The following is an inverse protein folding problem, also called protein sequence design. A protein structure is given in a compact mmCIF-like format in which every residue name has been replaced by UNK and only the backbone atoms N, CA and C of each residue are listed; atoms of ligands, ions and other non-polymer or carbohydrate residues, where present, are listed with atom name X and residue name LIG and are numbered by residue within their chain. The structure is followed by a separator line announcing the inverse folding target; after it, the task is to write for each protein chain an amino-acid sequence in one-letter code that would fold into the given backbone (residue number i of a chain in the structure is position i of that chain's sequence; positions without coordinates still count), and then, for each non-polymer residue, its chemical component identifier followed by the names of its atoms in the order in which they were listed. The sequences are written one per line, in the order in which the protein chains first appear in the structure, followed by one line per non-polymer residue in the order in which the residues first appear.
data_IF_000918484440
#
_entry.id   IF_000918484440
#
_cell.length_a   1.000
_cell.length_b   1.000
_cell.length_c   1.000
_cell.angle_alpha   90.00
_cell.angle_beta   90.00
_cell.angle_gamma   90.00
#
_symmetry.space_group_name_H-M   'P 1'
#
loop_
_entity.id
_entity.type
_entity.pdbx_description
1 polymer ?
#
# COMPACT_ATOMS: atom_id res chain seq x y z
N UNK A 1 -17.20 31.32 -8.52
CA UNK A 1 -16.65 30.06 -9.65
C UNK A 1 -16.82 28.87 -8.92
N UNK A 2 -17.60 27.54 -9.61
CA UNK A 2 -17.82 26.37 -9.97
C UNK A 2 -16.36 25.06 -9.98
N UNK A 3 -16.18 24.86 -8.92
CA UNK A 3 -15.24 24.07 -8.30
C UNK A 3 -15.09 22.49 -8.93
N UNK A 4 -14.19 22.83 -10.27
CA UNK A 4 -13.99 21.24 -10.78
C UNK A 4 -13.52 20.96 -11.03
N UNK A 5 -13.04 19.75 -10.61
CA UNK A 5 -11.60 18.54 -10.47
C UNK A 5 -11.68 17.23 -11.40
N UNK A 6 -10.70 17.29 -11.76
CA UNK A 6 -10.34 15.50 -12.34
C UNK A 6 -9.54 14.57 -11.64
N UNK A 7 -9.74 14.02 -11.27
CA UNK A 7 -8.63 12.93 -10.27
C UNK A 7 -8.65 11.50 -11.05
N UNK A 8 -7.40 11.40 -11.18
CA UNK A 8 -6.75 10.22 -12.32
C UNK A 8 -6.00 9.18 -11.98
N UNK A 9 -6.69 7.84 -11.78
CA UNK A 9 -5.76 6.84 -11.65
C UNK A 9 -6.29 5.47 -12.79
N UNK A 10 -5.09 5.08 -13.00
CA UNK A 10 -5.69 3.57 -14.12
C UNK A 10 -6.10 2.58 -13.46
N UNK A 11 -5.75 2.37 -12.31
CA UNK A 11 -6.76 1.15 -10.92
C UNK A 11 -7.26 1.80 -10.03
N UNK A 12 -8.00 2.20 -9.63
CA UNK A 12 -8.50 3.04 -8.71
C UNK A 12 -9.01 1.53 -7.52
N UNK A 13 -8.22 1.63 -6.42
CA UNK A 13 -8.59 1.07 -5.32
C UNK A 13 -8.82 1.94 -3.88
N UNK A 14 -9.26 1.16 -3.03
CA UNK A 14 -9.68 1.71 -1.90
C UNK A 14 -9.21 3.15 -1.39
N UNK A 15 -7.95 3.08 -1.30
CA UNK A 15 -7.22 4.43 -1.19
C UNK A 15 -7.34 5.77 -2.06
N UNK A 16 -7.43 5.30 -3.50
CA UNK A 16 -8.00 6.60 -3.92
C UNK A 16 -9.07 6.86 -4.41
N UNK A 17 -9.99 6.20 -3.94
CA UNK A 17 -11.43 5.97 -3.66
C UNK A 17 -12.29 7.04 -2.67
N UNK A 18 -11.13 6.95 -1.40
CA UNK A 18 -11.63 7.42 -0.36
C UNK A 18 -11.66 8.68 -0.68
N UNK A 19 -10.09 8.92 -1.42
CA UNK A 19 -9.72 10.98 -2.13
C UNK A 19 -10.92 11.32 -2.93
N UNK A 20 -11.30 10.38 -3.82
CA UNK A 20 -12.27 10.43 -4.35
C UNK A 20 -13.57 11.09 -4.02
N UNK A 21 -14.05 10.28 -3.03
CA UNK A 21 -14.89 10.06 -1.86
C UNK A 21 -14.80 12.26 -1.36
N UNK A 22 -13.44 12.01 -0.49
CA UNK A 22 -13.11 13.20 -0.15
C UNK A 22 -13.91 14.73 -0.84
N UNK A 23 -13.00 14.39 -2.29
CA UNK A 23 -13.65 15.37 -3.33
C UNK A 23 -14.85 15.97 -3.34
N UNK A 24 -16.02 14.97 -3.50
CA UNK A 24 -17.10 14.62 -3.96
C UNK A 24 -17.99 15.85 -2.91
N UNK A 25 -17.39 15.62 -1.87
CA UNK A 25 -18.21 16.48 -0.65
C UNK A 25 -18.18 17.92 -0.84
N UNK A 26 -16.78 18.76 -1.43
CA UNK A 26 -16.47 19.78 -1.80
C UNK A 26 -16.43 20.31 -2.47
N UNK A 27 -16.45 19.44 -3.87
CA UNK A 27 -16.48 20.29 -5.01
C UNK A 27 -17.71 20.24 -6.29
N UNK A 28 -18.00 20.84 -6.80
CA UNK A 28 -19.34 21.03 -7.36
C UNK A 28 -19.23 19.86 -8.69
N UNK A 29 -18.32 19.71 -9.31
CA UNK A 29 -18.03 18.59 -10.61
C UNK A 29 -16.88 17.58 -9.90
N UNK A 30 -17.03 16.39 -9.93
CA UNK A 30 -15.95 15.46 -9.53
C UNK A 30 -15.86 14.33 -10.84
N UNK A 31 -14.37 14.39 -11.19
CA UNK A 31 -14.48 13.63 -12.69
C UNK A 31 -13.28 12.24 -12.05
N UNK A 32 -13.49 11.04 -12.08
CA UNK A 32 -13.01 10.15 -11.73
C UNK A 32 -12.22 9.41 -13.25
N UNK A 33 -11.16 9.65 -13.47
CA UNK A 33 -10.32 8.92 -15.00
C UNK A 33 -10.35 7.79 -14.44
N UNK A 34 -10.23 6.10 -14.86
CA UNK A 34 -10.36 5.42 -14.43
C UNK A 34 -10.18 3.93 -15.33
N UNK A 35 -9.35 3.25 -15.43
CA UNK A 35 -9.76 2.05 -16.19
C UNK A 35 -10.39 0.81 -15.68
N UNK A 36 -9.85 0.66 -14.34
CA UNK A 36 -11.01 0.19 -13.36
C UNK A 36 -10.91 0.49 -12.06
N UNK A 37 -12.30 0.22 -11.93
CA UNK A 37 -12.84 0.59 -9.73
C UNK A 37 -12.62 -1.01 -9.58
N UNK A 38 -12.03 -0.62 -8.43
CA UNK A 38 -12.54 -2.06 -7.56
C UNK A 38 -12.94 -1.15 -5.82
N UNK A 39 -14.11 -1.36 -6.03
CA UNK A 39 -14.75 -0.46 -4.37
C UNK A 39 -14.54 -2.00 -3.63
N UNK A 40 -14.88 -1.50 -2.67
CA UNK A 40 -14.95 -2.04 -1.43
C UNK A 40 -15.89 -1.60 -0.76
N UNK A 41 -16.30 -2.12 1.10
CA UNK A 41 -17.12 -1.76 1.58
C UNK A 41 -18.09 -0.37 1.42
N UNK A 42 -17.38 0.22 1.07
CA UNK A 42 -17.94 2.14 0.38
C UNK A 42 -17.72 2.05 -0.47
N UNK A 43 -18.96 2.38 -1.22
CA UNK A 43 -19.17 3.15 -2.78
C UNK A 43 -19.18 4.16 -2.83
N UNK A 44 -18.27 4.45 -4.13
CA UNK A 44 -18.33 5.81 -5.00
C UNK A 44 -19.49 6.70 -4.58
N UNK A 45 -18.87 7.98 -4.48
CA UNK A 45 -20.13 9.06 -4.11
C UNK A 45 -20.77 9.17 -5.38
N UNK A 46 -22.15 9.24 -5.60
CA UNK A 46 -23.39 9.26 -6.41
C UNK A 46 -23.18 10.96 -7.40
N UNK A 47 -21.99 11.74 -6.96
CA UNK A 47 -21.55 13.00 -7.61
C UNK A 47 -20.77 12.43 -8.63
N UNK A 48 -20.68 11.19 -7.95
CA UNK A 48 -18.49 11.28 -9.41
C UNK A 48 -19.31 10.47 -10.36
N UNK A 49 -18.66 11.64 -11.48
CA UNK A 49 -18.89 11.18 -13.29
C UNK A 49 -17.19 9.93 -13.11
N UNK A 50 -18.09 9.02 -13.21
CA UNK A 50 -16.76 7.77 -14.29
C UNK A 50 -16.15 8.24 -15.97
N UNK A 51 -15.31 8.84 -16.06
CA UNK A 51 -14.87 9.08 -17.18
C UNK A 51 -13.71 7.61 -17.28
N UNK A 52 -14.44 6.57 -18.31
CA UNK A 52 -13.69 5.72 -18.49
C UNK A 52 -12.36 5.32 -19.47
N UNK A 53 -11.25 5.14 -18.85
CA UNK A 53 -9.69 4.99 -19.65
C UNK A 53 -9.39 4.04 -19.84
N UNK A 54 -8.35 4.14 -20.61
CA UNK A 54 -7.87 2.51 -20.71
C UNK A 54 -7.18 1.66 -19.84
N UNK A 55 -7.79 0.46 -19.93
CA UNK A 55 -7.60 -0.11 -18.18
C UNK A 55 -6.08 -0.57 -18.51
N UNK A 56 -5.62 -0.90 -17.22
CA UNK A 56 -4.20 -1.61 -16.98
C UNK A 56 -4.52 -2.96 -17.03
N UNK A 57 -3.54 -3.73 -18.15
CA UNK A 57 -3.22 -4.82 -18.46
C UNK A 57 -1.59 -5.66 -17.74
N UNK A 58 -1.64 -6.36 -16.94
CA UNK A 58 -0.88 -7.53 -15.65
C UNK A 58 -0.36 -8.64 -16.80
N UNK A 59 -0.67 -9.06 -18.21
CA UNK A 59 -0.47 -10.33 -18.42
C UNK A 59 1.11 -9.97 -18.79
N UNK A 60 1.55 -9.43 -19.82
CA UNK A 60 3.12 -9.50 -19.88
C UNK A 60 4.03 -8.13 -19.63
N UNK A 61 5.00 -7.63 -19.40
CA UNK A 61 5.56 -6.57 -19.41
C UNK A 61 5.67 -5.86 -20.72
N UNK A 62 5.39 -6.35 -21.65
CA UNK A 62 5.24 -5.48 -22.55
C UNK A 62 3.76 -5.06 -23.02
N UNK A 63 2.68 -5.94 -22.64
CA UNK A 63 1.15 -5.43 -22.40
C UNK A 63 1.10 -4.66 -21.66
N UNK A 64 1.51 -4.25 -20.37
CA UNK A 64 1.80 -3.54 -19.15
C UNK A 64 2.18 -2.39 -19.50
N UNK A 65 3.40 -2.05 -20.13
CA UNK A 65 3.76 -0.94 -20.79
C UNK A 65 3.05 -0.61 -21.80
N UNK A 66 2.94 -0.86 -22.97
CA UNK A 66 1.80 -0.30 -24.31
C UNK A 66 0.55 0.06 -23.23
N UNK A 67 0.00 -0.56 -22.40
CA UNK A 67 -0.96 -0.18 -21.75
C UNK A 67 -1.22 1.14 -20.93
N UNK A 68 0.40 1.30 -20.73
CA UNK A 68 0.91 2.39 -20.22
C UNK A 68 0.53 4.30 -21.15
N UNK A 69 1.19 3.25 -21.92
CA UNK A 69 1.15 4.88 -23.27
C UNK A 69 0.12 4.98 -23.63
N UNK A 70 -1.05 3.96 -23.86
CA UNK A 70 -2.28 4.18 -24.36
C UNK A 70 -3.08 4.83 -23.51
N UNK A 71 -3.07 4.22 -22.15
CA UNK A 71 -4.10 5.26 -21.17
C UNK A 71 -3.37 6.95 -21.10
N UNK A 72 -2.40 7.21 -21.26
CA UNK A 72 -1.13 8.33 -21.14
C UNK A 72 -1.58 9.02 -22.81
N UNK A 73 -1.79 8.67 -23.46
CA UNK A 73 -2.31 9.08 -24.69
C UNK A 73 -4.17 9.76 -24.52
N UNK A 74 -4.90 8.46 -24.12
CA UNK A 74 -6.44 8.95 -23.82
C UNK A 74 -6.33 9.89 -22.46
N UNK A 75 -5.70 10.02 -21.32
CA UNK A 75 -5.88 10.77 -20.54
C UNK A 75 -5.36 12.68 -21.14
N UNK A 76 -4.45 12.13 -21.45
CA UNK A 76 -4.06 13.71 -22.63
C UNK A 76 -5.20 14.26 -23.19
N UNK A 77 -5.57 13.44 -24.36
CA UNK A 77 -6.94 13.76 -24.72
C UNK A 77 -7.67 14.19 -24.86
N UNK A 78 -8.25 14.20 -23.15
CA UNK A 78 -9.48 14.13 -22.72
C UNK A 78 -9.38 15.13 -21.46
N UNK A 79 -7.99 15.62 -21.10
CA UNK A 79 -8.12 16.89 -20.47
C UNK A 79 -7.14 17.80 -21.58
N UNK A 80 -7.12 17.78 -22.59
CA UNK A 80 -6.89 18.88 -23.98
C UNK A 80 -8.35 19.40 -24.50
N UNK A 81 -9.06 18.15 -24.57
CA UNK A 81 -10.50 18.43 -25.20
C UNK A 81 -11.84 18.77 -24.29
N UNK A 82 -12.35 17.72 -23.18
CA UNK A 82 -13.22 17.75 -22.71
C UNK A 82 -13.36 18.23 -21.01
N UNK A 83 -11.46 18.00 -20.56
CA UNK A 83 -11.85 18.57 -18.81
C UNK A 83 -10.64 19.85 -19.04
N UNK A 84 -10.46 20.61 -19.88
CA UNK A 84 -9.15 21.79 -19.91
C UNK A 84 -9.93 22.84 -18.70
N UNK A 85 -10.58 22.92 -18.17
CA UNK A 85 -10.98 24.16 -17.55
C UNK A 85 -11.21 23.22 -15.62
N UNK A 86 -10.89 21.93 -15.89
CA UNK A 86 -10.63 21.62 -14.50
C UNK A 86 -9.52 21.09 -13.99
N UNK A 87 -9.22 21.51 -12.68
CA UNK A 87 -8.49 21.09 -11.53
C UNK A 87 -7.94 19.80 -12.06
N UNK A 88 -6.64 19.23 -11.40
CA UNK A 88 -6.42 18.18 -11.89
C UNK A 88 -5.33 17.39 -10.13
N UNK A 89 -5.71 16.16 -10.36
CA UNK A 89 -5.02 15.73 -9.16
C UNK A 89 -4.66 14.27 -9.83
N UNK A 90 -3.17 14.02 -9.98
CA UNK A 90 -3.49 13.01 -10.87
C UNK A 90 -2.38 12.29 -9.98
N UNK A 91 -2.87 11.12 -10.03
CA UNK A 91 -1.74 9.69 -9.02
C UNK A 91 -0.57 8.99 -10.45
N UNK A 92 0.31 8.35 -9.15
CA UNK A 92 1.59 7.82 -10.00
C UNK A 92 1.54 6.20 -10.99
N UNK A 93 -0.12 6.42 -11.01
CA UNK A 93 -1.02 5.52 -11.69
C UNK A 93 -1.83 5.71 -13.22
N UNK A 94 -1.26 5.46 -14.26
CA UNK A 94 -0.29 4.82 -14.87
C UNK A 94 1.39 5.98 -14.56
N UNK A 95 2.37 5.22 -14.20
CA UNK A 95 3.75 5.65 -13.77
C UNK A 95 4.31 6.80 -15.14
N UNK A 96 4.20 7.32 -15.79
CA UNK A 96 4.30 7.81 -16.82
C UNK A 96 3.23 9.10 -17.08
N UNK A 97 2.34 8.78 -15.94
CA UNK A 97 0.88 9.98 -16.43
C UNK A 97 1.81 11.12 -16.11
N UNK A 98 2.64 11.83 -15.32
CA UNK A 98 3.19 12.76 -14.79
C UNK A 98 4.03 13.74 -15.96
N UNK A 99 4.45 12.73 -17.19
CA UNK A 99 4.98 13.59 -18.55
C UNK A 99 3.93 14.72 -18.94
N UNK A 100 2.97 13.83 -18.63
CA UNK A 100 1.90 14.64 -19.54
C UNK A 100 1.79 16.28 -18.90
N UNK A 101 2.03 16.96 -17.64
CA UNK A 101 2.12 18.20 -17.07
C UNK A 101 2.86 18.77 -18.04
N UNK A 102 3.93 19.01 -18.42
CA UNK A 102 4.45 20.27 -19.11
C UNK A 102 3.80 20.21 -20.34
N UNK A 103 3.13 19.38 -20.85
CA UNK A 103 2.16 19.49 -22.48
C UNK A 103 0.63 20.29 -22.12
N UNK A 104 0.51 20.25 -20.87
CA UNK A 104 -1.13 21.15 -20.33
C UNK A 104 -1.35 21.96 -20.26
N UNK A 105 -2.34 22.18 -20.73
CA UNK A 105 -2.56 23.92 -20.71
C UNK A 105 -2.14 24.83 -18.73
N UNK A 106 -2.16 25.27 -18.76
CA UNK A 106 -1.96 25.79 -17.36
C UNK A 106 -3.19 25.92 -16.63
N UNK A 107 -3.50 25.18 -15.82
CA UNK A 107 -4.03 24.83 -14.78
C UNK A 107 -3.28 24.26 -13.00
N UNK A 108 -4.23 24.02 -11.69
CA UNK A 108 -4.07 24.03 -11.25
C UNK A 108 -3.76 21.84 -11.06
N UNK A 109 -2.65 21.66 -10.58
CA UNK A 109 -2.40 20.25 -10.88
C UNK A 109 -1.34 19.81 -9.33
N UNK A 110 -1.85 18.99 -8.89
CA UNK A 110 -1.49 18.31 -7.84
C UNK A 110 -0.75 16.91 -8.01
N UNK A 111 0.08 16.60 -7.83
CA UNK A 111 0.22 15.17 -7.53
C UNK A 111 -0.09 14.17 -7.02
N UNK A 112 -0.34 13.29 -6.40
CA UNK A 112 -0.33 12.42 -5.73
C UNK A 112 0.43 10.98 -5.86
N UNK A 113 1.39 10.66 -5.39
CA UNK A 113 2.52 9.58 -5.78
C UNK A 113 2.45 8.10 -4.59
N UNK A 114 1.89 7.25 -4.78
CA UNK A 114 1.41 6.10 -4.01
C UNK A 114 3.20 5.24 -4.58
N UNK A 115 3.67 5.33 -5.74
CA UNK A 115 4.93 4.83 -6.05
C UNK A 115 5.98 6.43 -6.41
N UNK A 116 7.74 5.94 -6.78
CA UNK A 116 8.01 6.90 -7.26
C UNK A 116 8.87 6.04 -7.99
N UNK A 117 8.46 6.47 -9.94
CA UNK A 117 9.26 5.96 -10.75
C UNK A 117 10.15 7.06 -11.43
N UNK A 118 11.12 7.02 -12.01
CA UNK A 118 11.16 5.87 -12.20
C UNK A 118 12.59 4.54 -10.97
N UNK A 119 12.07 5.69 -10.42
CA UNK A 119 13.34 5.21 -8.77
C UNK A 119 13.08 3.77 -8.49
N UNK A 120 11.95 3.10 -8.50
CA UNK A 120 11.32 1.81 -8.18
C UNK A 120 12.23 1.22 -8.69
N UNK A 121 11.94 1.62 -10.14
CA UNK A 121 12.25 0.38 -10.89
C UNK A 121 13.86 -0.35 -10.97
N UNK A 122 14.94 0.83 -10.38
CA UNK A 122 16.24 1.02 -9.86
C UNK A 122 15.98 0.25 -8.70
N UNK A 123 15.49 0.43 -8.14
CA UNK A 123 15.27 -0.09 -6.44
C UNK A 123 14.85 -1.67 -6.61
N UNK A 124 13.78 -2.03 -8.04
CA UNK A 124 13.22 -3.56 -7.87
C UNK A 124 14.71 -4.04 -8.65
N UNK A 125 15.21 -3.86 -9.18
CA UNK A 125 16.63 -4.25 -10.31
C UNK A 125 15.68 -4.46 -12.06
N UNK A 126 15.25 -4.20 -12.30
CA UNK A 126 14.24 -4.14 -13.41
C UNK A 126 14.91 -3.05 -14.67
N UNK A 127 15.83 -1.61 -13.91
CA UNK A 127 16.03 -0.55 -14.84
C UNK A 127 17.62 -0.19 -14.07
N UNK A 128 19.02 -0.18 -14.56
CA UNK A 128 19.88 0.27 -13.98
C UNK A 128 19.72 2.17 -13.83
N UNK A 129 20.49 2.66 -13.36
CA UNK A 129 20.64 4.01 -13.14
C UNK A 129 21.13 4.96 -14.16
N UNK A 130 22.33 4.30 -14.76
CA UNK A 130 22.47 4.51 -15.91
C UNK A 130 21.84 4.46 -17.08
N UNK A 131 21.35 3.41 -17.64
CA UNK A 131 20.02 3.02 -18.41
C UNK A 131 19.31 4.88 -19.32
N UNK A 132 19.75 4.92 -20.61
CA UNK A 132 18.92 5.86 -20.91
C UNK A 132 17.65 6.70 -21.06
N UNK A 133 16.66 5.29 -20.93
CA UNK A 133 15.34 5.42 -20.27
C UNK A 133 15.19 6.09 -18.83
N UNK A 134 15.43 5.18 -17.90
CA UNK A 134 16.14 6.27 -16.78
C UNK A 134 16.39 7.81 -16.52
N UNK A 135 17.14 8.23 -17.33
CA UNK A 135 17.47 9.64 -17.47
C UNK A 135 16.38 10.44 -18.07
N UNK A 136 15.73 9.82 -19.53
CA UNK A 136 15.18 10.52 -20.17
C UNK A 136 13.77 10.63 -19.13
N UNK A 137 13.21 10.02 -18.64
CA UNK A 137 11.99 9.50 -17.45
C UNK A 137 12.32 10.76 -16.48
N UNK A 138 13.50 10.30 -15.69
CA UNK A 138 13.71 11.09 -14.88
C UNK A 138 14.23 12.43 -15.13
N UNK A 139 14.51 13.37 -16.47
CA UNK A 139 14.39 14.60 -16.72
C UNK A 139 12.79 14.75 -16.70
N UNK A 140 12.18 13.97 -17.21
CA UNK A 140 10.84 14.55 -17.45
C UNK A 140 9.57 14.52 -16.52
N UNK A 141 10.47 13.93 -15.32
CA UNK A 141 9.90 14.05 -13.90
C UNK A 141 10.18 15.55 -13.30
N UNK A 142 11.31 15.74 -13.45
CA UNK A 142 12.01 16.92 -13.34
C UNK A 142 11.36 18.04 -13.16
N UNK A 143 10.72 18.33 -15.03
CA UNK A 143 10.25 19.31 -15.18
C UNK A 143 8.90 19.22 -15.18
N UNK A 144 8.19 18.07 -14.91
CA UNK A 144 6.80 18.04 -14.38
C UNK A 144 6.36 18.48 -13.23
N UNK A 145 7.52 17.47 -12.42
CA UNK A 145 7.03 18.44 -10.64
C UNK A 145 7.80 19.38 -10.55
N UNK A 146 8.33 20.19 -11.32
CA UNK A 146 8.50 21.52 -10.91
C UNK A 146 7.43 22.39 -11.15
N UNK A 147 6.24 21.82 -12.29
CA UNK A 147 5.34 22.91 -12.45
C UNK A 147 3.90 22.72 -12.01
N UNK A 148 3.97 21.66 -11.08
CA UNK A 148 2.94 21.26 -10.12
C UNK A 148 2.72 22.34 -8.96
N UNK A 149 1.83 22.11 -8.35
CA UNK A 149 1.69 23.10 -7.62
C UNK A 149 2.02 22.25 -5.83
N UNK A 150 1.41 21.04 -6.09
CA UNK A 150 2.06 20.04 -4.83
C UNK A 150 2.32 18.60 -5.10
N UNK A 151 3.06 17.78 -4.24
CA UNK A 151 3.15 16.50 -4.40
C UNK A 151 2.95 16.09 -3.13
N UNK A 152 2.20 15.00 -3.37
CA UNK A 152 1.67 14.39 -1.89
C UNK A 152 2.31 13.25 -2.02
N UNK A 153 2.38 12.41 -1.16
CA UNK A 153 3.41 11.61 -1.10
C UNK A 153 3.27 10.62 0.33
N UNK A 154 3.51 9.36 0.51
CA UNK A 154 2.89 8.56 1.75
C UNK A 154 3.89 8.24 2.89
N UNK A 155 5.54 8.55 2.61
CA UNK A 155 6.55 8.48 3.19
C UNK A 155 7.43 9.40 3.18
N UNK A 156 8.42 9.65 4.22
CA UNK A 156 9.49 10.34 4.54
C UNK A 156 10.62 9.97 3.68
N UNK A 157 11.09 8.65 3.07
CA UNK A 157 11.84 8.28 2.52
C UNK A 157 11.49 8.54 0.99
N UNK A 158 10.40 8.52 0.95
CA UNK A 158 9.81 8.62 -0.83
C UNK A 158 9.57 10.39 -0.82
N UNK A 159 9.21 11.18 0.12
CA UNK A 159 9.65 12.27 -0.31
C UNK A 159 11.24 12.75 -0.35
N UNK A 160 12.12 12.42 0.27
CA UNK A 160 13.22 12.34 0.14
C UNK A 160 13.42 11.79 -1.22
N UNK A 161 13.44 11.13 -1.78
CA UNK A 161 13.80 10.61 -3.39
C UNK A 161 13.28 11.37 -4.41
N UNK A 162 12.04 12.15 -3.84
CA UNK A 162 11.21 13.23 -4.87
C UNK A 162 11.87 14.60 -4.85
N UNK A 163 12.67 14.75 -3.56
CA UNK A 163 13.48 16.02 -3.83
C UNK A 163 14.45 16.22 -4.67
N UNK A 164 15.07 15.28 -5.37
CA UNK A 164 16.12 15.43 -6.54
C UNK A 164 15.14 15.81 -7.91
N UNK A 165 14.02 15.85 -7.97
CA UNK A 165 13.11 16.42 -9.19
C UNK A 165 12.20 17.83 -8.65
N UNK A 166 12.15 17.92 -7.29
CA UNK A 166 11.52 19.44 -7.45
C UNK A 166 11.86 19.62 -5.91
N UNK A 167 11.51 21.66 -5.63
CA UNK A 167 12.04 21.73 -3.84
C UNK A 167 11.12 21.08 -2.74
N UNK A 168 11.61 21.05 -1.68
CA UNK A 168 10.86 20.20 -0.65
C UNK A 168 9.63 21.08 -0.20
N UNK A 169 9.80 22.45 -0.54
CA UNK A 169 8.63 23.01 -0.13
C UNK A 169 6.98 22.64 -1.22
N UNK A 170 7.47 22.08 -1.48
CA UNK A 170 6.22 21.31 -2.44
C UNK A 170 5.75 20.16 -2.40
N UNK A 171 6.50 19.41 -1.31
CA UNK A 171 6.23 17.87 -1.11
C UNK A 171 5.59 18.11 0.19
N UNK A 172 4.80 17.02 0.65
CA UNK A 172 3.81 17.21 1.86
C UNK A 172 3.67 15.15 1.81
N UNK A 173 4.14 15.23 3.20
CA UNK A 173 3.86 13.52 3.22
C UNK A 173 2.15 13.40 4.70
N UNK A 174 1.72 12.51 3.45
CA UNK A 174 0.11 12.25 4.11
C UNK A 174 0.62 10.86 4.03
N UNK A 175 0.35 9.73 5.26
CA UNK A 175 0.54 8.43 5.80
C UNK A 175 -0.52 7.63 4.83
N UNK A 176 -0.36 6.52 4.31
CA UNK A 176 -1.59 5.78 3.79
C UNK A 176 -2.74 5.11 5.31
N UNK A 177 -3.76 4.48 5.04
CA UNK A 177 -4.44 4.52 6.34
C UNK A 177 -5.03 3.37 5.51
N UNK A 178 -5.91 2.54 6.70
CA UNK A 178 -6.66 0.99 6.70
C UNK A 178 -7.91 1.17 5.78
N UNK A 179 -8.19 0.23 5.56
CA UNK A 179 -9.33 -0.03 4.82
C UNK A 179 -10.31 -0.57 5.43
N UNK A 180 -10.05 -1.28 6.43
CA UNK A 180 -11.00 -1.74 7.75
C UNK A 180 -10.76 -1.35 8.84
N UNK A 181 -12.16 -1.07 9.34
CA UNK A 181 -12.76 -0.26 10.58
C UNK A 181 -11.72 -0.54 11.93
N UNK A 182 -10.92 0.05 12.21
CA UNK A 182 -10.55 0.30 13.91
C UNK A 182 -11.09 -0.63 14.53
N UNK A 183 -11.36 -2.14 14.89
CA UNK A 183 -12.00 -2.80 16.04
C UNK A 183 -11.51 -2.36 17.46
N UNK A 184 -12.60 -2.40 18.43
CA UNK A 184 -12.10 -2.08 19.56
C UNK A 184 -12.80 -3.85 19.99
N UNK A 185 -10.77 -4.36 20.14
CA UNK A 185 -11.18 -5.80 20.84
C UNK A 185 -12.38 -6.92 20.15
N UNK A 186 -11.28 -7.87 19.46
CA UNK A 186 -11.77 -9.30 18.57
C UNK A 186 -13.28 -9.19 19.04
N UNK A 187 -14.27 -9.43 18.15
CA UNK A 187 -15.66 -10.25 18.56
C UNK A 187 -14.65 -11.66 18.97
N UNK A 188 -15.21 -12.76 19.44
CA UNK A 188 -14.75 -13.72 20.23
C UNK A 188 -14.89 -14.58 19.14
N UNK A 189 -13.37 -15.29 18.72
CA UNK A 189 -12.53 -16.33 17.76
C UNK A 189 -13.35 -17.10 17.18
N UNK A 190 -14.44 -17.76 18.05
CA UNK A 190 -15.22 -18.57 17.98
C UNK A 190 -16.59 -18.59 17.23
N UNK A 191 -16.57 -17.51 16.54
CA UNK A 191 -17.62 -17.28 15.68
C UNK A 191 -17.34 -16.94 14.25
N UNK A 192 -15.53 -16.58 14.26
CA UNK A 192 -15.14 -16.23 13.36
C UNK A 192 -15.16 -17.28 11.75
N UNK A 193 -15.74 -16.76 10.39
CA UNK A 193 -15.96 -17.66 8.94
C UNK A 193 -14.98 -17.73 8.96
N UNK A 194 -13.75 -17.78 9.07
CA UNK A 194 -12.14 -17.88 8.44
C UNK A 194 -11.77 -18.69 9.57
N UNK A 195 -12.07 -18.83 10.80
CA UNK A 195 -11.69 -20.04 11.59
C UNK A 195 -12.17 -21.11 10.98
N UNK A 196 -13.25 -21.34 10.99
CA UNK A 196 -14.46 -22.02 11.00
C UNK A 196 -13.90 -23.26 9.67
N UNK A 197 -13.98 -22.04 8.20
CA UNK A 197 -13.43 -22.62 7.52
C UNK A 197 -12.36 -23.33 6.80
N UNK A 198 -11.37 -22.85 7.48
CA UNK A 198 -9.40 -23.65 7.94
C UNK A 198 -9.52 -24.67 8.85
N UNK A 199 -10.39 -24.68 10.15
CA UNK A 199 -10.15 -25.16 10.91
C UNK A 199 -9.08 -25.41 12.08
N UNK A 200 -9.28 -23.75 12.20
CA UNK A 200 -8.03 -23.11 12.83
C UNK A 200 -8.90 -22.81 14.15
N UNK A 201 -9.86 -23.49 14.78
CA UNK A 201 -10.33 -23.49 16.19
C UNK A 201 -8.59 -23.54 17.18
N UNK A 202 -9.24 -22.90 18.26
CA UNK A 202 -7.94 -22.89 19.21
C UNK A 202 -5.96 -22.80 19.06
N UNK A 203 -6.62 -21.96 17.29
CA UNK A 203 -4.94 -21.76 17.03
C UNK A 203 -4.73 -20.62 17.14
N UNK A 204 -3.28 -20.63 17.70
CA UNK A 204 -2.54 -18.70 17.41
C UNK A 204 -1.80 -18.83 16.19
N UNK A 205 -2.20 -18.02 15.83
CA UNK A 205 -1.89 -17.58 14.25
C UNK A 205 -1.58 -16.93 13.82
N UNK A 206 0.33 -17.09 13.61
CA UNK A 206 1.33 -16.00 12.71
C UNK A 206 1.00 -15.76 11.26
N UNK A 207 0.13 -14.50 10.99
CA UNK A 207 0.03 -14.56 9.37
C UNK A 207 0.39 -13.73 8.43
N UNK A 208 1.01 -13.82 7.41
CA UNK A 208 0.95 -13.39 6.13
C UNK A 208 0.03 -13.03 4.83
N UNK A 209 -0.15 -11.74 5.15
CA UNK A 209 -1.64 -11.74 3.66
C UNK A 209 -0.80 -10.54 2.75
N UNK A 210 -0.84 -11.47 1.77
CA UNK A 210 -0.19 -10.46 0.45
C UNK A 210 0.10 -11.08 -0.63
N UNK A 211 1.23 -10.09 -1.73
CA UNK A 211 1.46 -11.04 -2.85
C UNK A 211 3.22 -11.87 -2.30
N UNK A 212 2.90 -13.02 -3.27
CA UNK A 212 4.01 -13.66 -3.01
C UNK A 212 5.11 -13.10 -3.95
N UNK A 213 5.10 -11.96 -4.23
CA UNK A 213 6.15 -11.46 -5.46
C UNK A 213 8.08 -11.00 -4.88
N UNK A 214 8.96 -11.41 -5.70
CA UNK A 214 10.29 -11.06 -5.11
C UNK A 214 10.56 -9.87 -4.15
N UNK A 215 10.10 -9.11 -4.14
CA UNK A 215 10.26 -8.27 -3.74
C UNK A 215 9.74 -8.31 -1.72
N UNK A 216 9.50 -9.43 -1.59
CA UNK A 216 9.59 -9.98 -0.41
C UNK A 216 10.32 -10.85 0.28
N UNK A 217 10.51 -11.20 1.68
CA UNK A 217 11.21 -11.83 2.32
C UNK A 217 10.18 -13.29 3.00
N UNK A 218 9.76 -14.32 2.33
CA UNK A 218 8.77 -15.04 3.00
C UNK A 218 9.52 -16.62 3.35
N UNK A 219 10.40 -16.81 2.72
CA UNK A 219 11.26 -17.98 3.01
C UNK A 219 11.92 -18.01 4.63
N UNK A 220 12.23 -16.73 4.92
CA UNK A 220 12.50 -17.08 5.96
C UNK A 220 11.46 -16.96 7.15
N UNK A 221 10.05 -17.06 7.26
CA UNK A 221 8.74 -17.13 7.55
C UNK A 221 8.59 -18.79 8.08
N UNK A 222 9.07 -19.37 6.73
CA UNK A 222 8.72 -21.07 6.47
C UNK A 222 9.71 -21.58 7.68
N UNK A 223 11.39 -20.91 7.39
CA UNK A 223 12.01 -21.77 8.59
C UNK A 223 11.81 -21.13 10.17
N UNK A 224 10.78 -20.39 10.43
CA UNK A 224 10.54 -19.32 11.58
C UNK A 224 9.57 -21.25 11.94
N UNK A 225 8.61 -20.95 10.91
CA UNK A 225 7.60 -22.31 11.42
C UNK A 225 8.24 -23.67 12.02
N UNK A 226 9.35 -24.14 11.88
CA UNK A 226 10.41 -25.53 11.64
C UNK A 226 10.31 -25.35 13.24
N UNK A 227 11.12 -24.14 13.64
CA UNK A 227 11.36 -23.71 14.98
C UNK A 227 9.75 -24.23 16.40
N UNK A 228 9.02 -24.11 15.82
CA UNK A 228 7.57 -24.33 15.91
C UNK A 228 6.70 -25.66 16.11
N UNK A 229 7.75 -26.62 15.33
CA UNK A 229 7.21 -27.90 15.60
C UNK A 229 6.57 -28.85 16.54
N UNK A 230 7.13 -27.93 18.10
CA UNK A 230 6.81 -28.30 19.34
C UNK A 230 5.49 -27.71 20.00
N UNK A 231 4.94 -27.20 18.90
CA UNK A 231 3.96 -26.01 20.07
C UNK A 231 2.52 -26.48 18.71
N UNK A 232 1.81 -27.33 19.12
CA UNK A 232 0.79 -27.65 18.35
C UNK A 232 -0.52 -27.00 17.86
N UNK A 233 -0.23 -25.66 18.96
CA UNK A 233 -1.54 -24.68 18.75
C UNK A 233 -0.83 -23.46 18.00
N UNK A 234 0.40 -23.46 17.50
CA UNK A 234 1.17 -21.98 16.89
C UNK A 234 1.14 -22.33 15.51
N UNK A 235 0.18 -21.70 14.72
CA UNK A 235 0.29 -21.85 13.28
C UNK A 235 0.81 -20.86 12.46
N UNK A 236 1.39 -20.91 11.40
CA UNK A 236 1.93 -20.41 10.19
C UNK A 236 0.80 -19.97 9.32
N UNK A 237 0.38 -18.94 8.62
CA UNK A 237 -0.44 -18.70 7.77
C UNK A 237 -0.59 -17.94 6.85
N UNK A 238 0.29 -18.43 5.34
CA UNK A 238 0.66 -17.39 4.21
C UNK A 238 -1.04 -17.80 3.51
N UNK A 239 -1.41 -16.20 3.09
CA UNK A 239 -2.67 -15.85 2.24
C UNK A 239 -1.56 -15.05 1.29
N UNK A 240 -2.24 -15.65 -0.33
CA UNK A 240 -1.64 -15.09 -1.19
C UNK A 240 -1.62 -15.64 -2.54
N UNK A 241 -1.28 -15.17 -3.33
CA UNK A 241 -0.57 -15.73 -4.62
C UNK A 241 0.98 -14.57 -5.23
N UNK A 242 1.21 -15.44 -6.05
CA UNK A 242 2.58 -15.15 -6.38
C UNK A 242 3.87 -15.51 -7.31
N UNK A 243 4.87 -14.89 -7.40
CA UNK A 243 6.22 -15.81 -8.15
C UNK A 243 6.73 -17.16 -7.17
N UNK A 244 6.73 -16.87 -6.03
CA UNK A 244 7.45 -17.37 -4.77
C UNK A 244 6.24 -18.96 -4.16
N UNK A 245 5.11 -19.04 -4.31
CA UNK A 245 4.21 -19.37 -4.27
C UNK A 245 5.08 -21.04 -4.04
N UNK A 246 5.05 -21.66 -5.53
CA UNK A 246 5.41 -22.35 -5.62
C UNK A 246 6.69 -23.39 -4.75
N UNK A 247 7.51 -22.16 -4.56
CA UNK A 247 8.81 -22.39 -3.89
C UNK A 247 8.81 -22.47 -2.41
N UNK A 248 7.86 -22.14 -2.11
CA UNK A 248 7.38 -21.89 -0.54
C UNK A 248 6.66 -23.75 0.06
N UNK A 249 5.45 -23.82 -0.99
CA UNK A 249 4.90 -24.86 -1.13
C UNK A 249 5.90 -26.00 -1.16
N UNK A 250 6.53 -26.00 -1.83
CA UNK A 250 7.79 -27.41 -1.96
C UNK A 250 8.27 -27.64 -0.35
N UNK A 251 8.54 -26.22 -0.20
CA UNK A 251 9.77 -26.10 1.03
C UNK A 251 8.74 -26.52 1.99
N UNK A 252 7.67 -26.08 2.55
CA UNK A 252 6.38 -26.72 3.60
C UNK A 252 6.46 -28.11 3.72
N UNK A 253 6.17 -28.58 2.55
CA UNK A 253 6.31 -30.18 2.20
C UNK A 253 7.35 -30.98 2.29
N UNK A 254 8.26 -30.53 1.92
CA UNK A 254 9.94 -31.54 1.93
C UNK A 254 10.48 -31.33 3.21
N UNK A 255 9.77 -30.62 4.09
CA UNK A 255 10.25 -30.33 5.61
C UNK A 255 9.16 -30.78 6.58
N UNK A 256 7.62 -31.49 5.66
CA UNK A 256 6.57 -31.88 6.46
C UNK A 256 6.15 -31.07 7.23
N UNK A 257 5.48 -29.38 7.04
CA UNK A 257 5.23 -28.37 8.44
C UNK A 257 4.30 -28.61 8.61
N UNK A 258 3.36 -29.23 9.32
CA UNK A 258 2.26 -29.55 9.32
C UNK A 258 1.38 -27.92 10.24
N UNK A 259 2.28 -27.29 10.80
CA UNK A 259 2.05 -25.77 11.24
C UNK A 259 2.04 -24.53 10.50
N UNK A 260 2.23 -25.03 8.97
CA UNK A 260 2.43 -24.17 8.37
C UNK A 260 1.95 -24.14 6.87
N UNK A 261 0.86 -23.30 6.51
CA UNK A 261 -0.22 -23.45 5.23
C UNK A 261 -0.44 -22.06 4.25
N UNK A 262 -0.41 -22.46 3.00
CA UNK A 262 -0.63 -21.99 2.10
C UNK A 262 -1.81 -21.68 1.86
N UNK A 263 -2.84 -20.54 1.90
CA UNK A 263 -3.93 -20.30 1.16
C UNK A 263 -4.11 -19.31 0.41
N UNK A 264 -5.40 -19.18 -0.52
CA UNK A 264 -5.49 -18.27 -1.71
C UNK A 264 -6.18 -16.92 -1.36
N UNK A 265 -5.66 -16.13 -2.13
CA UNK A 265 -6.31 -14.75 -1.55
C UNK A 265 -7.73 -15.26 -1.23
N UNK A 266 -8.13 -14.22 -0.15
CA UNK A 266 -9.28 -14.39 0.64
C UNK A 266 -10.29 -13.22 -0.34
N UNK A 267 -11.63 -13.88 -0.44
CA UNK A 267 -12.67 -12.92 -1.00
C UNK A 267 -13.08 -12.00 0.29
N UNK A 268 -13.51 -10.86 -0.47
CA UNK A 268 -13.43 -9.52 0.19
C UNK A 268 -14.28 -9.64 1.59
N UNK A 269 -15.25 -10.40 1.65
CA UNK A 269 -16.35 -10.85 2.65
C UNK A 269 -15.40 -11.46 3.69
N UNK A 270 -14.20 -12.04 3.39
CA UNK A 270 -13.63 -12.97 4.21
C UNK A 270 -12.17 -12.18 4.95
N UNK A 271 -12.02 -10.85 3.96
CA UNK A 271 -11.03 -10.49 4.73
C UNK A 271 -10.80 -9.64 5.86
N UNK A 272 -11.67 -9.20 6.52
CA UNK A 272 -11.57 -8.81 7.71
C UNK A 272 -11.83 -9.57 8.34
N UNK A 273 -12.40 -11.20 8.40
CA UNK A 273 -12.18 -11.89 9.04
C UNK A 273 -10.82 -12.77 9.19
N UNK A 274 -10.37 -12.56 8.13
CA UNK A 274 -9.30 -13.30 8.37
C UNK A 274 -8.00 -12.51 8.83
N UNK A 275 -7.97 -11.20 9.39
CA UNK A 275 -6.82 -10.19 9.34
C UNK A 275 -7.68 -10.50 11.20
N UNK A 276 -8.45 -10.40 11.56
CA UNK A 276 -9.27 -10.30 12.94
C UNK A 276 -8.91 -11.94 13.46
N UNK A 277 -8.77 -13.36 12.62
CA UNK A 277 -8.42 -14.24 13.19
C UNK A 277 -6.76 -13.99 13.62
N UNK A 278 -6.22 -13.47 13.19
CA UNK A 278 -4.67 -13.75 13.31
C UNK A 278 -4.44 -12.96 14.55
N UNK A 279 -2.95 -13.65 14.58
CA UNK A 279 -2.87 -12.96 16.74
C UNK A 279 -1.26 -11.88 16.18
N UNK A 280 -0.84 -12.50 15.44
CA UNK A 280 0.86 -11.68 14.75
C UNK A 280 0.42 -11.66 13.33
N UNK A 281 0.62 -10.15 12.69
CA UNK A 281 0.09 -9.74 11.71
C UNK A 281 2.14 -9.83 11.01
N UNK A 282 2.21 -10.14 9.99
CA UNK A 282 3.41 -10.52 9.08
C UNK A 282 3.29 -9.63 8.20
N UNK A 283 4.61 -8.23 8.04
CA UNK A 283 5.05 -7.34 6.97
C UNK A 283 6.49 -7.85 6.55
N UNK A 284 6.04 -7.81 5.01
CA UNK A 284 7.84 -8.30 4.84
C UNK A 284 8.49 -7.62 3.55
N UNK A 285 9.52 -6.84 3.52
CA UNK A 285 10.44 -6.25 2.50
C UNK A 285 11.12 -6.13 2.07
N UNK A 286 11.74 -6.51 1.18
CA UNK A 286 13.93 -6.49 0.71
C UNK A 286 13.81 -4.92 0.54
N UNK A 287 15.34 -4.85 0.44
CA UNK A 287 16.05 -3.61 1.28
C UNK A 287 15.74 -2.71 0.20
N UNK A 288 15.62 -2.89 -1.16
CA UNK A 288 15.10 -2.19 -2.36
C UNK A 288 13.98 -1.63 -2.21
N UNK A 289 12.99 -1.72 -1.45
CA UNK A 289 11.72 -1.63 -0.78
C UNK A 289 11.27 -0.56 0.08
N UNK A 290 12.52 -0.56 0.83
CA UNK A 290 12.36 -0.27 2.59
C UNK A 290 12.32 1.44 2.65
N UNK A 291 12.79 2.00 1.54
CA UNK A 291 12.89 3.45 1.66
C UNK A 291 11.57 4.08 0.81
N UNK A 292 11.36 3.14 0.37
CA UNK A 292 10.19 3.94 -0.70
C UNK A 292 8.71 3.21 -0.44
N UNK A 293 8.39 2.54 0.48
CA UNK A 293 6.78 2.48 1.05
C UNK A 293 6.99 1.78 2.65
N UNK A 294 5.60 2.19 3.07
CA UNK A 294 5.41 1.27 4.72
C UNK A 294 4.20 0.79 3.91
N UNK A 295 3.97 -0.40 3.74
CA UNK A 295 3.14 -1.21 3.50
C UNK A 295 1.45 -0.91 3.90
N UNK A 296 0.68 -1.09 3.20
CA UNK A 296 -0.70 -0.64 3.37
C UNK A 296 -1.26 -1.04 4.05
N UNK A 297 -0.87 -3.15 4.19
CA UNK A 297 -1.11 -3.92 5.17
C UNK A 297 -0.90 -3.90 6.64
N UNK A 298 0.10 -2.85 7.02
CA UNK A 298 0.80 -2.49 8.22
C UNK A 298 -0.94 -1.60 8.74
N UNK A 299 -1.13 -0.59 7.80
CA UNK A 299 -2.08 -0.01 8.72
C UNK A 299 -4.07 -1.14 8.83
N UNK A 300 -3.79 -1.94 8.26
CA UNK A 300 -4.71 -3.05 8.37
C UNK A 300 -4.84 -3.53 9.72
N UNK A 301 -3.41 -4.13 9.90
CA UNK A 301 -2.81 -4.79 11.23
C UNK A 301 -3.13 -4.15 12.27
N UNK A 302 -2.90 -3.31 12.13
CA UNK A 302 -3.27 -1.56 13.37
C UNK A 302 -4.38 -1.71 13.53
N UNK A 303 -5.44 -1.95 12.12
CA UNK A 303 -6.32 -1.46 12.82
C UNK A 303 -7.51 -2.53 13.41
N UNK A 304 -6.78 -3.49 13.42
CA UNK A 304 -7.30 -5.04 13.95
C UNK A 304 -6.55 -5.39 15.34
N UNK A 305 -5.37 -4.43 15.63
CA UNK A 305 -5.22 -4.61 17.16
C UNK A 305 -3.73 -5.57 17.03
N UNK A 306 -3.71 -6.02 15.90
CA UNK A 306 -2.00 -7.06 16.03
C UNK A 306 -0.76 -6.47 16.13
N UNK A 307 -0.04 -6.82 17.20
CA UNK A 307 1.25 -7.16 17.12
C UNK A 307 1.76 -7.33 15.72
N UNK A 308 2.78 -6.34 15.18
CA UNK A 308 3.09 -6.41 13.67
C UNK A 308 4.80 -7.34 13.63
N UNK A 309 4.87 -7.96 13.12
CA UNK A 309 6.26 -8.66 12.93
C UNK A 309 6.78 -8.60 11.48
N UNK A 310 7.54 -7.91 11.17
CA UNK A 310 8.69 -7.68 10.24
C UNK A 310 9.64 -8.36 9.68
N UNK A 311 9.75 -8.44 8.85
CA UNK A 311 11.22 -9.62 8.07
C UNK A 311 11.56 -8.26 7.26
N UNK A 312 12.49 -7.54 7.02
CA UNK A 312 13.26 -6.69 6.66
C UNK A 312 14.39 -5.93 7.33
N UNK A 313 14.95 -5.21 6.52
CA UNK A 313 15.79 -4.28 7.41
C UNK A 313 15.67 -3.68 8.38
N UNK A 314 16.30 -3.43 9.83
CA UNK A 314 16.38 -2.76 11.06
C UNK A 314 16.67 -1.89 10.63
N UNK A 315 17.07 -0.66 9.96
CA UNK A 315 17.30 0.70 9.29
C UNK A 315 15.77 1.07 8.59
N UNK A 316 14.80 0.20 7.98
CA UNK A 316 13.53 0.84 7.44
C UNK A 316 12.85 1.89 8.45
N UNK A 317 12.19 2.59 7.29
CA UNK A 317 11.45 3.26 7.60
C UNK A 317 10.25 2.79 8.34
N UNK A 318 9.90 1.53 8.05
CA UNK A 318 8.51 0.53 8.72
C UNK A 318 9.54 0.33 10.19
N UNK A 319 10.53 -0.42 10.36
CA UNK A 319 11.55 -0.53 11.09
C UNK A 319 11.11 0.49 12.25
N UNK A 320 11.74 2.14 11.84
CA UNK A 320 11.51 2.95 13.02
C UNK A 320 10.21 2.98 13.57
N UNK A 321 9.23 3.19 12.36
CA UNK A 321 7.76 3.21 12.99
C UNK A 321 7.47 2.22 13.78
N UNK A 322 7.94 0.96 13.62
CA UNK A 322 7.34 -0.02 14.73
C UNK A 322 7.86 -0.19 16.16
N UNK A 323 9.05 0.51 16.02
CA UNK A 323 10.03 0.79 17.43
C UNK A 323 9.51 1.85 17.81
N UNK A 324 9.25 3.04 17.34
CA UNK A 324 8.58 4.93 17.75
C UNK A 324 7.01 4.23 18.64
N UNK A 325 6.44 3.66 17.68
CA UNK A 325 4.93 3.24 18.29
C UNK A 325 4.90 2.19 19.17
N UNK A 326 6.16 1.30 19.53
CA UNK A 326 6.15 0.04 20.00
C UNK A 326 4.91 -0.69 19.77
N UNK A 327 4.76 -1.07 18.44
CA UNK A 327 3.60 -1.95 17.70
C UNK A 327 4.03 -3.34 17.03
N UNK A 328 4.92 -3.48 17.33
CA UNK A 328 5.86 -4.98 16.59
C UNK A 328 7.17 -4.94 16.62
N UNK A 329 7.97 -5.48 16.02
CA UNK A 329 8.94 -5.53 15.69
C UNK A 329 9.96 -6.07 14.93
N UNK A 330 11.42 -5.64 13.91
CA UNK A 330 11.55 -5.82 12.55
C UNK A 330 12.57 -6.78 12.95
N UNK A 331 13.13 -7.96 12.16
CA UNK A 331 13.99 -8.71 12.33
C UNK A 331 14.45 -8.65 10.90
N UNK A 332 15.70 -8.85 10.59
CA UNK A 332 16.83 -9.28 9.50
C UNK A 332 15.99 -10.32 8.88
N UNK A 333 16.43 -10.87 7.68
CA UNK A 333 15.81 -12.05 6.98
C UNK A 333 16.63 -13.19 7.83
N UNK A 334 17.74 -13.03 7.91
CA UNK A 334 18.58 -13.95 7.73
C UNK A 334 19.36 -14.76 9.47
N UNK A 335 18.42 -13.61 10.65
CA UNK A 335 18.18 -13.56 12.07
C UNK A 335 17.24 -14.61 12.11
N UNK A 336 17.36 -15.66 12.06
CA UNK A 336 15.65 -16.64 12.64
C UNK A 336 15.54 -16.85 14.08
N UNK A 337 16.79 -16.72 14.25
CA UNK A 337 16.41 -16.52 16.30
C UNK A 337 15.92 -15.38 16.86
N UNK A 338 16.22 -14.33 16.40
CA UNK A 338 15.39 -13.13 17.24
C UNK A 338 13.91 -13.46 16.30
N UNK A 339 13.75 -13.94 15.47
CA UNK A 339 12.34 -14.06 14.96
C UNK A 339 11.91 -14.74 15.97
N UNK A 340 12.27 -16.12 15.82
CA UNK A 340 11.86 -17.04 16.87
C UNK A 340 11.56 -16.65 18.26
N UNK A 341 12.51 -16.00 19.01
CA UNK A 341 12.21 -15.53 19.91
C UNK A 341 11.32 -14.54 19.93
N UNK A 342 11.10 -13.48 19.36
CA UNK A 342 9.62 -12.68 19.12
C UNK A 342 8.52 -13.34 19.36
N UNK A 343 8.01 -13.88 18.49
CA UNK A 343 7.05 -15.04 17.90
C UNK A 343 6.89 -15.99 19.96
N UNK A 344 7.79 -16.62 19.87
CA UNK A 344 7.76 -17.18 21.53
C UNK A 344 7.31 -16.46 22.36
N UNK A 345 7.81 -14.94 23.12
CA UNK A 345 7.47 -13.75 23.83
C UNK A 345 6.50 -13.35 23.31
N UNK A 346 5.68 -13.32 22.18
CA UNK A 346 4.42 -12.55 22.15
C UNK A 346 3.05 -13.88 22.37
N UNK A 347 4.06 -15.18 22.52
CA UNK A 347 2.81 -16.47 22.99
C UNK A 347 2.59 -16.35 24.55
N UNK A 348 3.91 -16.41 24.84
CA UNK A 348 3.47 -16.30 26.16
C UNK A 348 3.89 -15.70 27.47
N UNK A 349 4.48 -14.15 27.23
CA UNK A 349 3.83 -12.84 27.68
C UNK A 349 2.69 -12.28 27.52
N UNK A 350 1.61 -12.75 27.48
CA UNK A 350 0.52 -12.55 27.68
C UNK A 350 0.30 -10.81 27.89
N UNK A 351 0.84 -9.73 28.81
CA UNK A 351 1.06 -8.60 29.11
C UNK A 351 1.99 -7.74 27.87
N UNK A 352 3.11 -8.41 27.91
CA UNK A 352 3.53 -7.79 26.31
C UNK A 352 2.72 -7.67 25.37
N UNK A 353 2.28 -8.77 24.73
CA UNK A 353 1.34 -8.53 23.80
C UNK A 353 0.46 -7.71 23.55
N UNK A 354 -0.33 -8.03 24.93
CA UNK A 354 -1.44 -6.43 25.39
C UNK A 354 -0.78 -5.37 24.70
N UNK A 355 -0.24 -5.01 25.56
CA UNK A 355 0.59 -3.52 25.58
C UNK A 355 1.16 -3.08 23.74
N UNK A 356 1.21 -4.36 23.26
CA UNK A 356 1.69 -4.01 21.65
C UNK A 356 0.02 -3.75 20.81
N UNK A 357 -0.30 -4.75 21.13
CA UNK A 357 -1.97 -4.90 20.79
C UNK A 357 -2.91 -3.16 20.62
N UNK A 358 -2.54 -3.04 22.44
CA UNK A 358 -3.45 -1.83 22.68
C UNK A 358 -2.67 -0.48 21.90
N UNK A 359 -1.52 -0.34 21.67
CA UNK A 359 -0.68 0.47 20.87
C UNK A 359 -1.01 0.52 19.44
N UNK A 360 -1.14 -0.94 18.68
CA UNK A 360 -1.71 -0.59 17.64
C UNK A 360 -2.96 -0.03 17.45
N UNK A 361 -3.80 -0.08 18.58
CA UNK A 361 -5.02 0.09 18.18
C UNK A 361 -4.90 1.61 18.54
N UNK A 362 -4.35 2.31 19.20
CA UNK A 362 -3.84 3.88 19.74
C UNK A 362 -3.22 4.49 18.22
N UNK A 363 -2.72 3.71 17.31
CA UNK A 363 -1.68 4.39 16.39
C UNK A 363 -2.90 4.36 15.00
N UNK A 364 -3.72 3.12 15.10
CA UNK A 364 -4.65 2.94 13.70
C UNK A 364 -6.09 4.40 14.15
N UNK A 365 -6.23 4.62 15.15
CA UNK A 365 -7.35 5.75 14.88
C UNK A 365 -6.89 7.21 14.67
N UNK A 366 -5.14 7.20 14.29
CA UNK A 366 -4.68 8.50 13.56
C UNK A 366 -4.38 7.76 12.12
N UNK A 367 -4.93 6.54 11.58
CA UNK A 367 -4.64 5.65 10.35
C UNK A 367 -5.89 5.80 9.22
N UNK A 368 -7.06 6.33 9.29
CA UNK A 368 -8.39 6.20 9.18
C UNK A 368 -8.60 6.73 7.57
N UNK A 369 -9.73 6.60 6.83
CA UNK A 369 -9.75 7.15 5.73
C UNK A 369 -10.08 8.20 6.11
N UNK A 370 -10.41 9.49 7.45
CA UNK A 370 -10.16 10.85 7.02
C UNK A 370 -9.29 11.71 6.63
N UNK A 371 -7.87 10.62 6.49
CA UNK A 371 -6.66 11.34 5.89
C UNK A 371 -7.20 11.68 4.24
N UNK A 372 -7.75 10.79 3.90
CA UNK A 372 -8.13 11.22 2.53
C UNK A 372 -8.73 12.92 2.38
N UNK A 373 -9.31 13.20 3.84
CA UNK A 373 -9.01 14.73 3.68
C UNK A 373 -8.18 15.52 3.62
N UNK A 374 -7.38 15.27 4.75
CA UNK A 374 -5.75 15.96 4.58
C UNK A 374 -5.12 16.45 3.34
N UNK A 375 -5.34 14.91 2.32
CA UNK A 375 -5.20 15.17 0.56
C UNK A 375 -6.20 16.57 -0.01
N UNK A 376 -7.50 16.37 0.34
CA UNK A 376 -8.07 17.39 -0.21
C UNK A 376 -7.70 18.95 0.36
N UNK A 377 -7.62 19.02 1.90
CA UNK A 377 -7.07 20.53 2.23
C UNK A 377 -5.84 21.19 1.19
N UNK A 378 -4.93 19.77 1.27
CA UNK A 378 -3.27 20.04 0.37
C UNK A 378 -3.79 21.13 -0.97
N UNK A 379 -4.83 20.26 -1.60
CA UNK A 379 -5.04 20.35 -2.89
C UNK A 379 -5.69 21.59 -2.76
N UNK A 380 -6.69 21.94 -1.99
CA UNK A 380 -7.36 23.00 -1.85
C UNK A 380 -6.74 24.19 -1.67
N UNK A 381 -5.73 24.27 -0.31
CA UNK A 381 -4.74 25.59 0.22
C UNK A 381 -3.97 26.05 -0.84
N UNK A 382 -3.59 25.04 -2.17
CA UNK A 382 -2.82 25.16 -3.21
C UNK A 382 -3.34 26.20 -4.07
N UNK A 383 -4.93 26.61 -4.15
CA UNK A 383 -5.43 27.46 -4.51
C UNK A 383 -6.01 28.53 -4.35
N UNK A 384 -5.27 29.50 -2.59
CA UNK A 384 -5.32 30.25 -2.19
C UNK A 384 -4.37 31.18 -2.47
N UNK A 385 -2.84 30.48 -2.89
CA UNK A 385 -1.64 31.01 -3.02
C UNK A 385 -1.15 31.61 -4.33
N UNK A 386 -1.52 31.84 -5.52
CA UNK A 386 -1.63 32.70 -6.89
C UNK A 386 -2.30 33.97 -6.74
N UNK A 387 -1.27 34.81 -7.29
CA UNK A 387 -1.67 35.77 -7.41
C UNK A 387 -2.47 35.82 -8.56
#
# INVERSE_FOLDING_TARGET
MQRKIVLVNQHSGYLFLDVVNAFAKEYDQVVLMAGKVVTMDDPLDPKVTVQKIFPYNRASTFKRFMSWIVCVVNIWWLLLTKYRQHDLLLSSNPPVASTLIPLLFRRRTSLLLYDVYPDGLVATGFVGVKNPIFKVWAWFNKCAYRKVDRIITLTDGMATTIQQYCPKEKITVVPAWSNVPTVEHSATKEENPFVEAYGLQNKWIVMYSGNFGKGYHLEPLVKVAENFRGYPDIVFILVGEGWQKELLSSRIESHGLSNCKILPYQPSAFFLHSLQACHVGVVSLTESLENVAIPSKTYNLLAVGHPIFCIGSVTSALARFLEKHEVGMTCDPTDTESMTRFIERLYVDKEYYRRLSDNALIVAKSHTKHRARDILELVAAGAQNRP
#
